data_IF_686056752862
#
_entry.id   IF_686056752862
#
_cell.length_a   1.000
_cell.length_b   1.000
_cell.length_c   1.000
_cell.angle_alpha   90.00
_cell.angle_beta   90.00
_cell.angle_gamma   90.00
#
_symmetry.space_group_name_H-M   'P 1'
#
loop_
_entity.id
_entity.type
_entity.pdbx_description
1 polymer ?
#
# COMPACT_ATOMS: atom_id res chain seq x y z
N UNK A 1 16.61 24.88 6.49
CA UNK A 1 16.15 25.75 5.86
C UNK A 1 16.77 26.13 4.60
N UNK A 2 16.77 25.00 3.30
CA UNK A 2 17.05 24.90 1.93
C UNK A 2 16.11 25.83 1.32
N UNK A 3 16.63 27.08 0.67
CA UNK A 3 15.72 28.32 0.10
C UNK A 3 15.31 27.13 -0.98
N UNK A 4 13.60 27.18 -1.11
CA UNK A 4 12.69 27.19 -2.14
C UNK A 4 13.22 28.25 -3.73
N UNK A 5 13.79 27.70 -4.80
CA UNK A 5 14.02 28.30 -5.66
C UNK A 5 12.63 29.00 -6.43
N UNK A 6 12.02 30.03 -5.95
CA UNK A 6 10.54 30.87 -6.53
C UNK A 6 10.32 30.71 -8.05
N UNK A 7 11.23 30.27 -8.38
CA UNK A 7 11.41 30.74 -10.15
C UNK A 7 11.22 29.79 -11.23
N UNK A 8 11.39 28.18 -10.30
CA UNK A 8 11.04 27.08 -11.38
C UNK A 8 9.42 27.75 -11.88
N UNK A 9 9.58 28.00 -13.27
CA UNK A 9 8.19 27.73 -14.18
C UNK A 9 7.93 26.41 -14.25
N UNK A 10 6.94 25.70 -14.16
CA UNK A 10 6.68 24.39 -15.12
C UNK A 10 6.50 24.66 -15.98
N UNK A 11 7.03 24.06 -16.89
CA UNK A 11 6.59 24.08 -18.69
C UNK A 11 5.62 23.37 -18.61
N UNK A 12 4.31 24.33 -18.81
CA UNK A 12 2.49 22.75 -18.91
C UNK A 12 2.54 22.44 -19.90
N UNK A 13 3.59 22.26 -20.98
CA UNK A 13 3.30 21.81 -22.49
C UNK A 13 4.21 20.57 -22.61
N UNK A 14 4.82 19.91 -21.33
CA UNK A 14 5.83 18.97 -20.90
C UNK A 14 4.80 18.01 -20.13
N UNK A 15 3.79 18.84 -19.77
CA UNK A 15 2.67 17.79 -18.92
C UNK A 15 0.99 17.52 -19.72
N UNK A 16 0.99 18.71 -20.80
CA UNK A 16 -0.05 18.83 -21.39
C UNK A 16 0.32 17.47 -22.22
N UNK A 17 1.41 16.99 -22.79
CA UNK A 17 1.68 15.58 -23.86
C UNK A 17 1.42 14.56 -22.76
N UNK A 18 2.11 14.89 -21.51
CA UNK A 18 1.69 13.34 -20.57
C UNK A 18 0.22 12.96 -20.33
N UNK A 19 -0.70 14.58 -20.73
CA UNK A 19 -1.73 14.27 -19.61
C UNK A 19 -2.73 13.96 -20.97
N UNK A 20 -2.43 15.06 -21.90
CA UNK A 20 -3.18 14.55 -23.16
C UNK A 20 -2.82 13.85 -24.22
N UNK A 21 -1.59 13.17 -24.35
CA UNK A 21 -1.14 12.21 -25.60
C UNK A 21 -2.42 11.00 -25.77
N UNK A 22 -2.16 10.78 -27.18
CA UNK A 22 -2.75 9.32 -27.72
C UNK A 22 -2.14 8.21 -27.21
N UNK A 23 -2.63 7.82 -25.69
CA UNK A 23 -1.88 7.13 -24.60
C UNK A 23 -2.98 6.03 -25.12
N UNK A 24 -3.06 4.44 -25.54
CA UNK A 24 -3.59 3.25 -25.15
C UNK A 24 -4.31 3.39 -23.57
N UNK A 25 -5.38 3.01 -23.30
CA UNK A 25 -6.34 2.82 -22.29
C UNK A 25 -5.22 2.01 -21.25
N UNK A 26 -4.84 2.44 -19.89
CA UNK A 26 -4.74 1.22 -19.56
C UNK A 26 -5.14 -0.05 -19.46
N UNK A 27 -4.24 -1.11 -19.50
CA UNK A 27 -4.48 -2.18 -19.56
C UNK A 27 -4.98 -2.87 -18.15
N UNK A 28 -5.86 -3.26 -18.27
CA UNK A 28 -6.60 -4.08 -16.93
C UNK A 28 -5.92 -5.89 -16.07
N UNK A 29 -4.78 -5.28 -15.85
CA UNK A 29 -4.51 -5.92 -15.40
C UNK A 29 -3.62 -6.09 -13.79
N UNK A 30 -4.67 -7.21 -13.14
CA UNK A 30 -4.31 -7.44 -11.35
C UNK A 30 -2.74 -8.02 -11.14
N UNK A 31 -2.62 -7.53 -9.83
CA UNK A 31 -1.20 -7.78 -8.98
C UNK A 31 -1.24 -8.86 -9.21
N UNK A 32 0.53 -9.50 -9.30
CA UNK A 32 0.81 -10.55 -9.62
C UNK A 32 1.15 -11.21 -7.74
N UNK A 33 1.64 -10.22 -7.14
CA UNK A 33 1.44 -10.26 -5.63
C UNK A 33 0.88 -9.13 -4.93
N UNK A 34 0.33 -9.54 -3.65
CA UNK A 34 -0.43 -8.57 -2.37
C UNK A 34 0.06 -8.79 -1.24
N UNK A 35 0.90 -7.94 -0.54
CA UNK A 35 1.55 -8.02 0.94
C UNK A 35 0.50 -7.70 1.70
N UNK A 36 -0.39 -8.61 2.49
CA UNK A 36 -1.42 -8.28 3.16
C UNK A 36 -1.06 -8.18 4.73
N UNK A 37 0.09 -7.85 4.96
CA UNK A 37 0.43 -7.69 6.44
C UNK A 37 1.80 -8.53 7.23
N UNK A 38 1.98 -8.48 8.17
CA UNK A 38 1.29 -7.54 9.39
C UNK A 38 1.45 -6.88 9.81
N UNK A 39 1.04 -5.35 9.67
CA UNK A 39 1.62 -4.10 10.73
C UNK A 39 2.75 -4.69 11.61
N UNK A 40 3.70 -3.90 11.29
CA UNK A 40 4.99 -3.66 12.08
C UNK A 40 5.48 -5.02 12.27
N UNK A 41 5.48 -5.79 11.31
CA UNK A 41 6.42 -6.92 10.38
C UNK A 41 7.35 -6.52 9.44
N UNK A 42 8.24 -5.90 9.36
CA UNK A 42 9.00 -5.34 8.23
C UNK A 42 8.28 -5.42 6.80
N UNK A 43 7.22 -5.00 6.34
CA UNK A 43 6.95 -4.55 5.19
C UNK A 43 6.88 -3.47 4.75
N UNK A 44 7.59 -2.66 5.40
CA UNK A 44 8.01 -1.15 4.72
C UNK A 44 9.49 -1.73 4.34
N UNK A 45 10.31 -2.73 4.66
CA UNK A 45 11.71 -3.03 4.53
C UNK A 45 11.57 -4.26 3.12
N UNK A 46 10.20 -5.20 2.91
CA UNK A 46 10.01 -5.56 1.99
C UNK A 46 9.67 -4.54 1.10
N UNK A 47 8.62 -3.94 0.80
CA UNK A 47 8.54 -3.24 -0.12
C UNK A 47 9.62 -2.53 -0.47
N UNK A 48 10.49 -1.68 0.28
CA UNK A 48 11.64 -1.45 0.01
C UNK A 48 12.51 -2.04 -1.28
N UNK A 49 12.59 -3.02 -0.05
CA UNK A 49 13.82 -4.19 -1.33
C UNK A 49 12.92 -4.67 -2.65
N UNK A 50 11.59 -5.12 -2.72
CA UNK A 50 10.64 -4.69 -4.15
C UNK A 50 10.95 -4.06 -4.74
N UNK A 51 10.90 -2.60 -4.57
CA UNK A 51 10.75 -1.66 -5.23
C UNK A 51 12.30 -1.46 -5.67
N UNK A 52 13.11 -1.65 -5.21
CA UNK A 52 14.17 -1.99 -5.80
C UNK A 52 14.94 -2.78 -6.85
N UNK A 53 14.23 -3.62 -7.16
CA UNK A 53 14.14 -4.84 -7.45
C UNK A 53 14.36 -4.63 -9.20
N UNK A 54 15.03 -4.80 -10.20
CA UNK A 54 14.98 -4.74 -11.87
C UNK A 54 13.79 -5.63 -12.16
N UNK A 55 13.34 -6.85 -11.82
CA UNK A 55 11.90 -7.42 -12.15
C UNK A 55 10.74 -6.76 -11.43
N UNK A 56 10.33 -6.34 -10.51
CA UNK A 56 9.47 -5.77 -9.58
C UNK A 56 9.41 -4.59 -10.27
N UNK A 57 8.10 -3.81 -10.28
CA UNK A 57 7.63 -2.67 -10.67
C UNK A 57 6.54 -2.77 -9.89
N UNK A 58 6.42 -1.76 -8.96
CA UNK A 58 4.80 -1.32 -8.15
C UNK A 58 4.18 0.05 -7.98
N UNK A 59 3.61 -0.10 -8.19
CA UNK A 59 2.65 1.97 -7.67
C UNK A 59 3.56 2.48 -6.82
N UNK A 60 3.68 3.67 -7.62
CA UNK A 60 4.24 4.61 -6.43
C UNK A 60 4.11 4.84 -4.99
N UNK A 61 2.89 4.75 -4.81
CA UNK A 61 2.60 4.72 -3.47
C UNK A 61 2.31 3.10 -2.85
N UNK A 62 3.21 3.28 -1.57
CA UNK A 62 2.88 2.13 -0.66
C UNK A 62 1.63 2.49 0.11
N UNK A 63 0.96 1.62 0.24
CA UNK A 63 -0.63 0.90 0.86
C UNK A 63 -1.32 1.89 0.26
N UNK A 64 -1.85 0.82 -1.09
CA UNK A 64 -3.25 1.08 -1.51
C UNK A 64 -4.53 1.24 -1.02
N UNK A 65 -4.91 0.70 0.37
CA UNK A 65 -5.60 0.35 1.21
C UNK A 65 -6.77 0.54 0.07
N UNK A 66 -7.18 -0.48 -0.87
CA UNK A 66 -8.13 -0.20 -1.87
C UNK A 66 -9.55 -1.70 -0.68
N UNK A 67 -8.97 -2.80 -0.57
CA UNK A 67 -9.81 -3.73 0.07
C UNK A 67 -10.32 -3.49 1.46
N UNK A 68 -9.57 -2.63 2.58
CA UNK A 68 -10.10 -2.38 3.34
C UNK A 68 -10.57 -1.14 3.93
N UNK A 69 -10.62 0.06 2.89
CA UNK A 69 -11.88 1.06 2.67
C UNK A 69 -13.09 1.08 3.89
N UNK A 70 -13.76 -0.25 3.56
CA UNK A 70 -15.05 -0.40 4.42
C UNK A 70 -15.24 -0.86 5.50
N UNK A 71 -14.11 -1.20 6.17
CA UNK A 71 -13.88 -1.24 7.51
C UNK A 71 -14.19 -0.52 8.14
N UNK A 72 -14.33 -0.54 9.33
CA UNK A 72 -15.12 0.56 10.74
C UNK A 72 -13.70 1.57 10.77
N UNK A 73 -14.10 2.83 11.17
CA UNK A 73 -13.05 3.27 11.35
C UNK A 73 -11.88 3.28 10.68
N UNK A 74 -12.18 3.59 8.82
CA UNK A 74 -11.16 3.87 8.05
C UNK A 74 -10.61 5.23 7.86
N UNK A 75 -9.60 5.17 8.39
CA UNK A 75 -9.09 6.84 8.02
C UNK A 75 -8.78 7.39 6.55
N UNK A 76 -9.32 6.09 5.49
CA UNK A 76 -9.07 6.54 3.97
C UNK A 76 -9.91 7.30 3.31
N UNK A 77 -9.54 8.36 2.63
CA UNK A 77 -10.29 9.06 1.77
C UNK A 77 -11.88 8.51 0.88
N UNK A 78 -12.49 8.97 0.80
CA UNK A 78 -13.50 8.89 -0.47
C UNK A 78 -13.29 7.84 -1.74
N UNK A 79 -13.74 7.21 -2.48
CA UNK A 79 -13.55 6.62 -3.68
C UNK A 79 -13.59 7.46 -4.41
N UNK A 80 -14.45 8.80 -4.37
CA UNK A 80 -14.63 9.66 -5.16
C UNK A 80 -13.90 10.78 -5.62
N UNK A 81 -13.17 10.90 -6.13
CA UNK A 81 -11.83 11.93 -7.11
C UNK A 81 -12.35 12.90 -6.70
N UNK A 82 -13.48 13.95 -6.68
CA UNK A 82 -13.85 14.97 -6.50
C UNK A 82 -13.78 15.96 -4.92
N UNK A 83 -14.66 14.32 -4.09
CA UNK A 83 -14.37 14.47 -2.78
C UNK A 83 -13.26 14.52 -2.28
N UNK A 84 -12.18 13.28 -2.82
CA UNK A 84 -10.88 13.81 -2.02
C UNK A 84 -10.38 14.97 -2.66
N UNK A 85 -10.19 15.32 -3.57
CA UNK A 85 -9.85 16.66 -4.59
C UNK A 85 -9.95 18.04 -3.21
N UNK A 86 -11.51 17.93 -2.58
CA UNK A 86 -11.54 18.96 -1.32
C UNK A 86 -10.71 18.99 -0.24
N UNK A 87 -10.02 18.03 0.03
CA UNK A 87 -9.43 17.72 1.44
C UNK A 87 -8.16 18.60 0.79
N UNK A 88 -7.62 19.39 1.72
CA UNK A 88 -6.13 20.19 1.44
C UNK A 88 -5.08 19.41 1.89
N UNK A 89 -5.20 18.35 2.86
CA UNK A 89 -3.90 17.44 3.18
C UNK A 89 -3.56 16.18 1.91
N UNK A 90 -4.95 16.07 1.73
CA UNK A 90 -5.01 15.06 0.13
C UNK A 90 -4.08 16.18 -1.37
N UNK A 91 -4.36 17.30 -1.23
CA UNK A 91 -4.06 17.73 -2.19
C UNK A 91 -2.17 18.63 -1.91
N UNK A 92 -2.00 18.50 -0.80
CA UNK A 92 -0.36 18.80 -0.45
C UNK A 92 0.40 17.13 -0.47
N UNK A 93 -0.41 16.40 -0.89
CA UNK A 93 0.52 14.96 -1.04
C UNK A 93 0.29 14.50 -2.38
N UNK A 94 -0.48 15.41 -2.90
CA UNK A 94 -0.40 15.25 -4.34
C UNK A 94 0.23 15.70 -5.29
N UNK A 95 0.62 17.34 -4.62
CA UNK A 95 1.49 18.45 -5.13
C UNK A 95 3.22 17.71 -4.60
N UNK A 96 3.17 17.12 -3.52
CA UNK A 96 4.75 16.79 -3.41
C UNK A 96 5.07 15.51 -4.40
N UNK A 97 4.34 14.55 -3.97
CA UNK A 97 4.45 13.22 -5.12
C UNK A 97 4.90 13.74 -6.76
N UNK A 98 3.64 14.72 -7.38
CA UNK A 98 3.95 14.76 -8.40
C UNK A 98 5.15 15.65 -8.63
N UNK A 99 5.90 16.89 -7.69
CA UNK A 99 6.67 17.60 -8.22
C UNK A 99 8.21 16.88 -8.19
N UNK A 100 8.34 15.77 -7.47
CA UNK A 100 9.53 14.36 -7.38
C UNK A 100 9.10 13.94 -8.66
N UNK A 101 8.32 13.65 -9.10
CA UNK A 101 8.16 12.66 -10.69
C UNK A 101 8.61 13.83 -11.91
N UNK A 102 8.10 15.23 -11.62
CA UNK A 102 8.50 16.01 -12.63
C UNK A 102 9.79 16.71 -12.45
N UNK A 103 10.44 16.87 -11.11
CA UNK A 103 12.13 17.18 -11.24
C UNK A 103 12.78 15.88 -11.55
N UNK A 104 12.42 14.71 -11.90
CA UNK A 104 13.34 13.63 -12.28
C UNK A 104 12.82 13.25 -13.72
N UNK A 105 11.94 13.74 -14.01
CA UNK A 105 11.43 13.88 -15.70
C UNK A 105 10.97 12.26 -15.61
N UNK A 106 10.43 11.76 -14.97
CA UNK A 106 9.77 10.26 -14.69
C UNK A 106 8.44 10.27 -15.03
N UNK A 107 7.88 10.38 -16.69
CA UNK A 107 6.45 10.43 -17.31
C UNK A 107 6.04 9.05 -16.66
N UNK A 108 6.79 7.99 -16.41
CA UNK A 108 5.68 7.20 -16.30
C UNK A 108 5.12 6.96 -14.81
N UNK A 109 5.84 7.64 -13.66
CA UNK A 109 5.41 7.87 -12.60
C UNK A 109 4.44 8.65 -12.31
N UNK A 110 4.47 10.20 -13.10
CA UNK A 110 3.91 11.04 -12.99
C UNK A 110 2.33 10.63 -13.94
N UNK A 111 2.47 9.82 -14.66
CA UNK A 111 0.81 8.78 -15.23
C UNK A 111 0.26 7.87 -14.05
N UNK A 112 1.00 7.09 -13.37
CA UNK A 112 0.67 6.72 -12.44
C UNK A 112 0.37 7.26 -11.04
N UNK A 113 1.12 8.22 -11.00
CA UNK A 113 0.64 9.54 -9.52
C UNK A 113 -1.15 10.37 -10.42
N UNK A 114 -0.92 10.59 -11.74
CA UNK A 114 -2.08 10.99 -12.05
C UNK A 114 -3.64 9.99 -11.90
N UNK A 115 -3.25 8.87 -12.29
CA UNK A 115 -4.19 7.79 -12.19
C UNK A 115 -4.69 7.47 -11.05
N UNK A 116 -3.53 7.47 -10.30
CA UNK A 116 -3.96 7.30 -8.71
C UNK A 116 -5.14 8.54 -8.16
N UNK A 117 -4.61 9.67 -8.13
CA UNK A 117 -5.28 10.55 -7.03
C UNK A 117 -6.48 10.96 -8.14
N UNK A 118 -6.64 11.08 -9.41
CA UNK A 118 -7.56 11.89 -10.39
C UNK A 118 -8.83 10.85 -10.86
N UNK A 119 -8.48 9.72 -10.62
CA UNK A 119 -9.67 8.28 -10.75
C UNK A 119 -10.01 8.25 -9.88
N UNK A 120 -11.54 7.76 -10.34
CA UNK A 120 -12.83 6.98 -9.05
C UNK A 120 -12.34 5.86 -8.59
N UNK A 121 -12.28 5.69 -7.36
CA UNK A 121 -11.39 4.13 -6.57
C UNK A 121 -12.65 2.89 -7.40
N UNK A 122 -12.26 2.21 -7.94
CA UNK A 122 -13.18 1.34 -8.35
C UNK A 122 -12.32 -0.11 -8.51
N UNK A 123 -12.79 -1.49 -9.58
CA UNK A 123 -11.59 -2.46 -9.82
C UNK A 123 -11.04 -2.14 -10.45
N UNK A 124 -11.86 -1.63 -11.69
CA UNK A 124 -11.07 -1.21 -13.22
C UNK A 124 -9.73 -0.25 -12.57
N UNK A 125 -10.04 0.85 -12.11
CA UNK A 125 -9.13 1.68 -11.48
C UNK A 125 -7.96 0.83 -10.65
N UNK A 126 -8.29 -0.28 -9.91
CA UNK A 126 -7.20 -1.03 -9.13
C UNK A 126 -6.38 -1.74 -9.84
N UNK A 127 -6.95 -2.71 -10.90
CA UNK A 127 -6.18 -3.33 -12.13
C UNK A 127 -5.32 -2.16 -13.08
N UNK A 128 -5.67 -1.30 -13.58
CA UNK A 128 -4.90 -0.48 -14.51
C UNK A 128 -3.92 0.38 -13.60
N UNK A 129 -4.18 0.17 -12.10
CA UNK A 129 -2.55 0.90 -11.58
C UNK A 129 -1.60 -0.13 -12.30
N UNK A 130 -1.86 -1.68 -12.08
CA UNK A 130 -0.80 -2.59 -12.35
C UNK A 130 -0.97 -2.78 -13.59
N UNK A 131 -1.45 -1.88 -14.62
CA UNK A 131 -1.67 -2.02 -15.87
C UNK A 131 -0.63 -0.78 -16.56
N UNK A 132 -0.73 -0.07 -15.86
CA UNK A 132 0.51 0.97 -16.10
C UNK A 132 1.90 0.71 -15.62
N UNK A 133 2.41 -0.24 -15.58
CA UNK A 133 3.09 -0.74 -15.03
C UNK A 133 4.35 -1.90 -16.37
N UNK A 134 5.74 -1.77 -16.26
CA UNK A 134 6.13 -2.20 -17.43
C UNK A 134 5.44 -3.83 -17.96
N UNK A 135 4.79 -4.73 -19.04
CA UNK A 135 4.69 -5.61 -19.07
C UNK A 135 4.79 -6.91 -18.76
N UNK A 136 6.60 -6.99 -19.00
CA UNK A 136 7.53 -8.10 -18.77
C UNK A 136 8.07 -8.04 -17.16
N UNK A 137 7.69 -7.02 -16.09
CA UNK A 137 8.16 -6.92 -14.78
C UNK A 137 6.74 -7.52 -13.82
N UNK A 138 7.34 -8.29 -12.94
CA UNK A 138 6.40 -8.30 -11.41
C UNK A 138 5.56 -7.68 -11.48
N UNK A 139 4.45 -7.35 -11.09
CA UNK A 139 3.89 -6.32 -10.36
C UNK A 139 3.40 -6.59 -8.99
N UNK A 140 2.77 -5.52 -7.72
CA UNK A 140 2.13 -5.56 -7.05
C UNK A 140 2.29 -4.97 -5.76
N UNK A 141 1.52 -4.92 -4.86
CA UNK A 141 1.21 -3.91 -3.63
C UNK A 141 1.74 -4.57 -2.26
N UNK A 142 1.85 -3.77 -1.60
CA UNK A 142 1.91 -4.43 0.09
C UNK A 142 1.02 -3.16 0.78
N UNK A 143 0.02 -3.48 1.24
CA UNK A 143 -0.63 -3.01 2.00
C UNK A 143 -1.04 -3.86 3.48
N UNK A 144 -0.20 -3.41 4.64
CA UNK A 144 -0.45 -4.67 6.12
C UNK A 144 -1.48 -4.50 6.57
N UNK A 145 -2.58 -3.54 6.62
CA UNK A 145 -4.48 -3.60 7.05
C UNK A 145 -4.94 -4.97 6.36
N UNK A 146 -4.74 -5.89 5.15
CA UNK A 146 -5.16 -6.52 4.35
C UNK A 146 -5.75 -7.48 6.13
N UNK A 147 -4.43 -7.87 6.86
CA UNK A 147 -4.35 -8.50 7.30
C UNK A 147 -5.99 -9.15 7.99
N UNK A 148 -6.21 -7.87 8.68
CA UNK A 148 -7.90 -7.34 9.35
C UNK A 148 -9.15 -7.29 8.61
N UNK A 149 -9.10 -7.40 7.15
CA UNK A 149 -9.99 -7.19 6.34
C UNK A 149 -10.94 -8.57 6.79
N UNK A 150 -12.14 -8.39 6.66
CA UNK A 150 -13.35 -9.20 6.96
C UNK A 150 -13.60 -10.27 5.36
N UNK A 151 -14.29 -11.22 5.66
CA UNK A 151 -14.42 -12.27 4.55
C UNK A 151 -15.05 -11.67 3.09
N UNK A 152 -15.92 -10.67 3.02
CA UNK A 152 -16.51 -10.06 1.90
C UNK A 152 -15.01 -9.48 1.30
N UNK A 153 -14.45 -8.42 1.98
CA UNK A 153 -12.65 -7.88 1.69
C UNK A 153 -11.70 -9.02 0.87
N UNK A 154 -11.97 -9.87 1.45
CA UNK A 154 -11.11 -11.12 0.93
C UNK A 154 -11.78 -11.91 0.16
N UNK A 155 -12.58 -12.29 -0.52
CA UNK A 155 -13.60 -12.49 -1.31
C UNK A 155 -13.47 -11.80 -2.33
N UNK A 156 -13.89 -10.40 -2.27
CA UNK A 156 -13.65 -9.01 -3.12
C UNK A 156 -12.22 -9.21 -3.83
N UNK A 157 -11.45 -9.19 -2.60
CA UNK A 157 -9.55 -9.50 -3.32
C UNK A 157 -9.58 -10.83 -4.28
N UNK A 158 -9.83 -11.67 -3.86
CA UNK A 158 -9.78 -12.95 -4.66
C UNK A 158 -10.40 -12.96 -6.01
N UNK A 159 -11.77 -12.14 -5.93
CA UNK A 159 -12.52 -12.43 -7.28
C UNK A 159 -11.67 -11.24 -8.09
N UNK A 160 -10.87 -10.37 -8.22
CA UNK A 160 -10.41 -9.15 -8.48
C UNK A 160 -8.65 -10.25 -9.23
N UNK A 161 -8.18 -10.52 -8.20
CA UNK A 161 -7.00 -10.92 -8.12
C UNK A 161 -6.75 -12.66 -7.83
N UNK A 162 -7.09 -13.83 -8.41
CA UNK A 162 -7.39 -14.84 -8.09
C UNK A 162 -6.21 -15.73 -8.06
N UNK A 163 -5.26 -15.37 -8.92
CA UNK A 163 -3.80 -16.23 -9.11
C UNK A 163 -2.96 -15.26 -8.73
N UNK A 164 -3.25 -14.05 -7.50
CA UNK A 164 -1.93 -13.56 -7.07
C UNK A 164 -1.12 -14.29 -6.16
N UNK A 165 -0.32 -14.36 -5.78
CA UNK A 165 0.50 -14.32 -4.83
C UNK A 165 0.09 -14.07 -3.05
N UNK A 166 -0.07 -13.71 -1.71
CA UNK A 166 -0.05 -13.17 -0.98
C UNK A 166 1.32 -13.34 0.00
N UNK A 167 1.67 -12.81 0.70
CA UNK A 167 2.85 -12.45 1.01
C UNK A 167 2.45 -12.05 2.38
N UNK A 168 2.48 -12.94 3.89
CA UNK A 168 2.33 -12.53 4.94
C UNK A 168 3.46 -12.40 6.16
N UNK A 169 3.84 -11.07 6.27
CA UNK A 169 5.02 -11.31 7.75
C UNK A 169 4.38 -11.08 8.98
N UNK A 170 5.10 -11.97 9.20
CA UNK A 170 4.36 -12.38 11.00
C UNK A 170 6.10 -11.97 11.46
N UNK A 171 5.62 -11.43 13.25
CA UNK A 171 6.55 -11.16 14.08
C UNK A 171 5.86 -11.77 15.48
N UNK A 172 6.31 -11.95 16.18
CA UNK A 172 5.84 -12.11 17.79
C UNK A 172 4.70 -11.18 17.91
N UNK A 173 3.57 -11.82 18.19
CA UNK A 173 2.44 -10.73 18.43
C UNK A 173 2.63 -9.60 19.62
N UNK A 174 3.37 -9.95 20.32
CA UNK A 174 3.85 -9.50 22.03
C UNK A 174 4.80 -8.11 21.61
N UNK A 175 5.98 -8.35 20.33
CA UNK A 175 6.92 -7.13 20.00
C UNK A 175 6.30 -6.64 19.05
N UNK A 176 5.40 -6.85 18.16
CA UNK A 176 4.62 -6.64 16.75
C UNK A 176 3.51 -5.43 17.80
N UNK A 177 2.98 -6.01 18.95
CA UNK A 177 1.82 -4.73 19.19
C UNK A 177 2.72 -3.36 20.11
N UNK A 178 3.69 -3.73 20.96
CA UNK A 178 4.69 -2.84 21.25
C UNK A 178 5.40 -2.15 20.66
N UNK A 179 6.00 -2.72 19.50
CA UNK A 179 6.14 -1.84 17.93
C UNK A 179 4.98 -0.90 17.54
N UNK A 180 3.90 -1.22 17.96
CA UNK A 180 2.58 -0.35 17.29
C UNK A 180 2.52 0.79 18.23
N UNK A 181 2.41 0.49 19.65
CA UNK A 181 2.37 1.59 20.86
C UNK A 181 2.91 2.34 20.47
N UNK A 182 4.77 2.05 20.11
CA UNK A 182 5.72 2.90 20.55
C UNK A 182 5.36 4.06 19.09
N UNK A 183 5.23 3.59 18.20
CA UNK A 183 4.81 4.13 16.85
C UNK A 183 3.48 5.85 17.21
N UNK A 184 2.71 4.55 17.66
CA UNK A 184 1.73 5.56 17.79
C UNK A 184 2.11 6.24 18.92
N UNK A 185 2.31 6.05 20.25
CA UNK A 185 3.19 7.46 21.36
C UNK A 185 3.80 8.55 20.22
N UNK A 186 4.49 8.26 19.38
CA UNK A 186 5.94 9.15 18.72
C UNK A 186 4.63 10.08 17.73
N UNK A 187 3.69 9.46 17.38
CA UNK A 187 2.66 10.14 16.36
C UNK A 187 1.72 11.10 17.31
N UNK A 188 1.90 11.44 18.40
CA UNK A 188 0.98 12.14 19.62
C UNK A 188 -0.41 11.02 19.80
N UNK A 189 -0.87 10.02 19.12
CA UNK A 189 -1.59 8.99 19.02
C UNK A 189 -2.10 8.67 19.78
N UNK A 190 -1.44 8.38 20.68
CA UNK A 190 -1.42 7.20 21.87
C UNK A 190 -1.00 7.62 23.52
N UNK A 191 -1.50 8.18 24.41
CA UNK A 191 -1.03 8.47 25.65
C UNK A 191 0.05 7.19 26.08
N UNK A 192 1.13 7.97 27.19
CA UNK A 192 1.82 6.89 27.69
C UNK A 192 1.18 5.96 29.04
N UNK A 193 1.72 4.62 28.89
CA UNK A 193 1.29 4.06 30.43
C UNK A 193 0.64 3.12 29.67
N UNK A 194 0.66 1.91 30.16
CA UNK A 194 -0.15 0.75 30.37
C UNK A 194 -1.55 0.71 29.87
N UNK A 195 -2.35 1.54 31.31
CA UNK A 195 -4.05 1.45 30.59
C UNK A 195 -4.24 1.92 29.56
N UNK A 196 -3.63 3.07 28.77
CA UNK A 196 -3.55 3.49 27.27
C UNK A 196 -3.48 2.09 26.39
N UNK A 197 -2.37 1.90 26.57
CA UNK A 197 -2.01 0.44 25.75
C UNK A 197 -3.03 -0.80 25.88
N UNK A 198 -3.67 -1.28 26.98
CA UNK A 198 -4.67 -2.05 27.43
C UNK A 198 -5.53 -1.46 26.19
N UNK A 199 -5.91 -0.15 26.51
CA UNK A 199 -7.65 0.17 26.28
C UNK A 199 -7.19 0.22 24.49
N UNK A 200 -6.47 0.63 24.06
CA UNK A 200 -5.92 0.34 22.47
C UNK A 200 -5.51 -1.24 22.36
N UNK A 201 -5.30 -2.02 23.01
CA UNK A 201 -5.08 -3.82 22.58
C UNK A 201 -6.55 -4.23 22.62
N UNK A 202 -7.55 -3.42 23.03
CA UNK A 202 -8.80 -4.45 22.89
C UNK A 202 -9.47 -3.63 21.48
N UNK A 203 -8.70 -2.74 20.98
CA UNK A 203 -9.35 -2.30 19.71
C UNK A 203 -9.40 -3.32 18.91
N UNK A 204 -9.76 -2.84 17.14
CA UNK A 204 -9.46 -3.74 16.29
C UNK A 204 -8.40 -3.28 15.62
N UNK A 205 -7.49 -1.70 15.91
CA UNK A 205 -6.31 -1.84 15.10
C UNK A 205 -5.16 -2.24 16.43
N UNK A 206 -5.53 -3.04 17.77
CA UNK A 206 -4.84 -3.68 18.32
C UNK A 206 -4.64 -5.12 18.61
N UNK A 207 -5.53 -5.96 18.88
CA UNK A 207 -5.62 -7.53 19.26
C UNK A 207 -5.44 -8.34 17.78
N UNK A 208 -6.80 -7.95 17.27
CA UNK A 208 -6.56 -8.81 15.81
C UNK A 208 -5.74 -8.42 15.17
N UNK A 209 -4.74 -7.21 14.60
CA UNK A 209 -3.77 -7.69 14.11
C UNK A 209 -2.45 -8.43 14.30
N UNK A 210 -2.20 -9.51 15.46
CA UNK A 210 -1.74 -10.37 16.19
C UNK A 210 -2.07 -11.69 15.78
N UNK A 211 -3.41 -11.63 15.42
CA UNK A 211 -4.50 -13.11 15.16
C UNK A 211 -3.83 -13.91 13.91
N UNK A 212 -2.95 -14.29 13.71
CA UNK A 212 -2.34 -14.39 12.38
C UNK A 212 -3.27 -15.98 12.03
N UNK A 213 -3.17 -16.31 13.04
CA UNK A 213 -4.14 -17.53 12.69
C UNK A 213 -5.63 -17.80 12.16
N UNK A 214 -6.04 -16.60 12.95
CA UNK A 214 -7.63 -16.00 12.26
C UNK A 214 -7.56 -15.48 10.34
N UNK A 215 -6.53 -14.89 10.55
CA UNK A 215 -5.93 -14.15 8.82
C UNK A 215 -5.91 -15.45 7.78
N UNK A 216 -4.63 -16.21 8.66
CA UNK A 216 -4.88 -17.30 7.31
C UNK A 216 -6.20 -18.43 6.63
N UNK A 217 -6.86 -18.98 7.96
CA UNK A 217 -8.04 -19.37 8.33
C UNK A 217 -8.88 -18.64 7.45
N UNK A 218 -9.11 -17.20 7.07
CA UNK A 218 -9.89 -15.92 6.47
C UNK A 218 -9.55 -16.48 4.82
N UNK A 219 -8.25 -16.02 4.37
CA UNK A 219 -7.26 -16.10 3.53
C UNK A 219 -7.92 -17.38 2.86
N UNK A 220 -7.60 -18.58 3.82
CA UNK A 220 -7.43 -19.74 3.07
C UNK A 220 -8.94 -20.13 2.57
N UNK A 221 -9.87 -19.97 2.25
CA UNK A 221 -11.73 -19.73 2.19
C UNK A 221 -11.27 -19.36 0.64
N UNK A 222 -10.71 -18.31 0.40
CA UNK A 222 -11.07 -17.99 -0.71
C UNK A 222 -9.51 -18.06 -1.87
N UNK A 223 -8.29 -18.37 -1.28
CA UNK A 223 -6.96 -18.12 -2.11
C UNK A 223 -6.32 -19.78 -1.84
N UNK A 224 -6.12 -20.51 -2.24
CA UNK A 224 -4.94 -21.58 -2.38
C UNK A 224 -4.07 -21.43 -1.32
N UNK A 225 -3.77 -22.00 -0.08
CA UNK A 225 -2.46 -22.26 0.82
C UNK A 225 -1.06 -22.10 -0.06
N UNK A 226 -0.90 -22.71 -0.93
CA UNK A 226 0.33 -22.58 -1.62
C UNK A 226 0.27 -20.95 -2.53
N UNK A 227 -0.77 -20.41 -2.48
CA UNK A 227 -0.60 -18.92 -3.11
C UNK A 227 -0.11 -18.06 -1.73
N UNK A 228 -0.18 -18.68 -0.29
CA UNK A 228 0.30 -17.80 1.02
C UNK A 228 1.89 -18.45 1.40
N UNK A 229 2.41 -17.01 0.77
CA UNK A 229 4.11 -17.29 1.54
C UNK A 229 4.11 -16.78 2.96
N UNK A 230 4.52 -16.79 3.93
CA UNK A 230 4.61 -16.79 5.07
C UNK A 230 6.36 -16.43 5.06
N UNK A 231 6.29 -14.73 5.65
CA UNK A 231 7.68 -14.14 5.58
C UNK A 231 7.75 -14.12 7.21
N UNK A 232 8.71 -14.36 7.90
CA UNK A 232 9.20 -14.21 9.40
C UNK A 232 10.10 -12.89 9.84
N UNK A 233 9.54 -12.31 10.55
CA UNK A 233 10.19 -10.72 10.75
C UNK A 233 11.87 -11.23 11.47
N UNK A 234 11.93 -12.50 12.15
CA UNK A 234 13.23 -12.98 12.71
C UNK A 234 14.34 -13.15 11.58
N UNK A 235 13.64 -14.17 10.29
CA UNK A 235 14.28 -14.37 9.05
C UNK A 235 15.00 -12.99 8.37
N UNK A 236 14.21 -11.84 8.53
CA UNK A 236 14.11 -10.60 7.78
C UNK A 236 14.98 -9.84 8.29
N UNK A 237 15.51 -9.89 9.99
CA UNK A 237 15.92 -9.38 10.88
C UNK A 237 17.40 -10.33 11.14
N UNK A 238 17.46 -11.31 10.96
CA UNK A 238 19.35 -12.01 10.95
C UNK A 238 19.49 -12.30 9.83
N UNK A 239 18.56 -12.81 8.63
CA UNK A 239 18.91 -13.02 7.30
C UNK A 239 18.61 -12.21 6.21
N UNK A 240 18.33 -11.09 6.23
CA UNK A 240 17.94 -10.04 5.50
C UNK A 240 17.93 -10.58 3.66
N UNK A 241 19.51 -10.96 3.15
CA UNK A 241 19.68 -11.60 2.25
C UNK A 241 18.76 -12.80 1.18
N UNK A 242 18.91 -14.26 2.14
CA UNK A 242 18.61 -15.02 2.69
C UNK A 242 16.97 -15.38 2.21
N UNK A 243 16.38 -14.23 3.01
CA UNK A 243 14.44 -13.97 2.69
C UNK A 243 14.58 -13.54 1.40
N UNK A 244 15.10 -12.83 0.74
CA UNK A 244 15.05 -11.98 -0.98
C UNK A 244 15.48 -13.37 -1.94
N UNK A 245 16.31 -14.20 -1.61
CA UNK A 245 16.63 -15.54 -2.41
C UNK A 245 15.70 -16.46 -2.58
#
# INVERSE_FOLDING_TARGET
MKYYNQNATIDWGDLTDVVCGDYDQPTQRPPDFIGIGAQKSATTWLWTQLHRSPSVAMPPIKELHYFDRQLPASPFPSANALTRLSDNTWKNQICDALRHAVESDDKSRIRQLMHYYFADWNDAWYCELFGLTPPDKITGEITPRYAICDDKSVQHMAAIAPHAKLIFCIRNPIDRFWSQCLMRYRFGTLAPGAPAAMAFFNTLNGKPRGHYSETLLRFSKWFDPKQILIVYYDAIAHYPQQTLD
#
